data_IF_155470673143
#
_entry.id   IF_155470673143
#
_cell.length_a   1.000
_cell.length_b   1.000
_cell.length_c   1.000
_cell.angle_alpha   90.00
_cell.angle_beta   90.00
_cell.angle_gamma   90.00
#
_symmetry.space_group_name_H-M   'P 1'
#
loop_
_entity.id
_entity.type
_entity.pdbx_description
1 polymer ?
#
# COMPACT_ATOMS: atom_id res chain seq x y z
N UNK A 1 9.03 10.86 36.50
CA UNK A 1 7.90 11.29 36.17
C UNK A 1 7.81 12.36 35.85
N UNK A 2 7.87 12.93 34.67
CA UNK A 2 8.07 14.40 34.60
C UNK A 2 6.64 14.33 33.32
N UNK A 3 5.87 15.28 34.04
CA UNK A 3 4.33 15.39 33.19
C UNK A 3 4.18 16.13 31.88
N UNK A 4 4.12 15.39 31.12
CA UNK A 4 4.26 15.75 29.23
C UNK A 4 3.13 16.22 29.39
N UNK A 5 2.78 17.72 29.10
CA UNK A 5 1.82 19.03 29.20
C UNK A 5 0.58 18.33 27.94
N UNK A 6 0.07 18.84 28.42
CA UNK A 6 -1.53 18.69 27.91
C UNK A 6 -1.80 19.50 26.15
N UNK A 7 -0.35 20.16 25.89
CA UNK A 7 -0.14 20.81 24.68
C UNK A 7 0.71 19.75 23.90
N UNK A 8 1.52 19.32 24.41
CA UNK A 8 2.29 18.03 24.07
C UNK A 8 1.49 16.92 23.11
N UNK A 9 0.26 16.64 24.08
CA UNK A 9 -0.54 15.80 23.51
C UNK A 9 -1.64 16.34 22.07
N UNK A 10 -1.80 17.54 22.49
CA UNK A 10 -2.47 18.07 21.80
C UNK A 10 -1.68 18.40 20.19
N UNK A 11 -0.55 19.02 20.62
CA UNK A 11 0.02 18.76 19.24
C UNK A 11 0.59 17.51 18.85
N UNK A 12 1.10 16.62 19.34
CA UNK A 12 0.96 14.92 18.88
C UNK A 12 -0.39 14.55 17.89
N UNK A 13 -1.79 14.99 18.82
CA UNK A 13 -2.91 14.48 17.85
C UNK A 13 -3.09 15.11 16.43
N UNK A 14 -2.31 16.55 16.57
CA UNK A 14 -2.94 17.46 15.70
C UNK A 14 -1.74 16.81 14.26
N UNK A 15 -0.75 17.05 14.97
CA UNK A 15 0.48 15.87 13.73
C UNK A 15 -0.23 14.68 12.99
N UNK A 16 -0.32 13.61 14.11
CA UNK A 16 -1.09 12.56 13.71
C UNK A 16 -2.43 12.85 12.64
N UNK A 17 -3.13 13.46 12.84
CA UNK A 17 -4.44 14.18 12.12
C UNK A 17 -4.19 14.95 10.97
N UNK A 18 -2.73 15.72 10.81
CA UNK A 18 -2.22 15.86 9.59
C UNK A 18 -1.80 14.99 8.25
N UNK A 19 -0.74 14.52 9.12
CA UNK A 19 -0.47 12.77 8.20
C UNK A 19 -1.56 12.04 7.94
N UNK A 20 -2.21 11.90 8.82
CA UNK A 20 -3.75 10.71 8.37
C UNK A 20 -4.88 11.51 7.04
N UNK A 21 -4.62 12.84 7.25
CA UNK A 21 -5.67 13.63 6.24
C UNK A 21 -4.92 13.66 5.08
N UNK A 22 -3.68 13.87 4.77
CA UNK A 22 -2.62 14.20 3.82
C UNK A 22 -2.55 12.44 3.09
N UNK A 23 -2.41 11.42 3.95
CA UNK A 23 -2.83 9.82 3.40
C UNK A 23 -3.81 10.31 2.78
N UNK A 24 -4.84 10.17 3.31
CA UNK A 24 -6.58 9.95 2.67
C UNK A 24 -6.66 10.77 1.34
N UNK A 25 -6.69 12.05 1.69
CA UNK A 25 -6.51 12.93 0.36
C UNK A 25 -5.63 12.64 -0.48
N UNK A 26 -4.33 12.42 -0.59
CA UNK A 26 -3.72 11.79 -1.47
C UNK A 26 -4.15 10.45 -2.19
N UNK A 27 -4.35 9.87 -1.32
CA UNK A 27 -4.61 8.22 -1.93
C UNK A 27 -6.18 8.65 -2.45
N UNK A 28 -7.07 9.31 -2.05
CA UNK A 28 -8.35 9.22 -2.73
C UNK A 28 -8.52 9.79 -4.03
N UNK A 29 -7.48 11.17 -4.06
CA UNK A 29 -7.36 11.66 -5.56
C UNK A 29 -6.32 10.79 -6.25
N UNK A 30 -6.03 9.96 -6.06
CA UNK A 30 -5.16 8.67 -6.75
C UNK A 30 -6.14 7.85 -7.24
N UNK A 31 -7.37 7.64 -6.10
CA UNK A 31 -8.57 5.99 -6.65
C UNK A 31 -9.18 6.74 -7.66
N UNK A 32 -9.34 8.15 -7.29
CA UNK A 32 -10.87 8.72 -8.12
C UNK A 32 -9.95 9.35 -9.61
N UNK A 33 -8.68 9.27 -9.66
CA UNK A 33 -8.25 9.76 -11.35
C UNK A 33 -7.59 8.58 -11.89
N UNK A 34 -7.24 7.32 -10.79
CA UNK A 34 -6.88 6.40 -11.11
C UNK A 34 -8.49 5.18 -11.79
N UNK A 35 -9.61 5.62 -11.01
CA UNK A 35 -10.95 5.34 -11.70
C UNK A 35 -11.61 5.74 -12.92
N UNK A 36 -10.97 7.11 -13.42
CA UNK A 36 -11.60 8.05 -14.48
C UNK A 36 -10.67 7.56 -15.23
N UNK A 37 -9.34 7.44 -15.41
CA UNK A 37 -8.56 7.11 -16.63
C UNK A 37 -9.01 5.55 -17.24
N UNK A 38 -9.71 4.96 -16.24
CA UNK A 38 -9.85 3.77 -16.80
C UNK A 38 -11.47 3.41 -17.49
N UNK A 39 -12.26 4.56 -17.31
CA UNK A 39 -13.32 4.36 -17.36
C UNK A 39 -14.46 5.18 -17.76
N UNK A 40 -13.23 6.28 -17.91
CA UNK A 40 -14.07 7.45 -19.06
C UNK A 40 -13.11 8.21 -19.89
N UNK A 41 -14.18 7.67 -21.40
CA UNK A 41 -13.24 8.06 -22.87
C UNK A 41 -12.58 9.56 -22.78
N UNK A 42 -11.29 9.66 -23.47
CA UNK A 42 -10.73 11.41 -23.41
C UNK A 42 -11.25 11.03 -25.19
N UNK A 43 -12.06 12.24 -25.50
CA UNK A 43 -12.50 12.89 -26.69
C UNK A 43 -12.85 11.34 -27.56
N UNK A 44 -13.74 10.54 -27.07
CA UNK A 44 -14.49 9.71 -27.63
C UNK A 44 -13.64 8.11 -27.26
N UNK A 45 -12.37 8.35 -27.41
CA UNK A 45 -11.45 7.01 -27.26
C UNK A 45 -11.47 6.43 -25.78
N UNK A 46 -11.37 5.56 -25.39
CA UNK A 46 -10.97 4.89 -24.09
C UNK A 46 -8.97 4.40 -24.33
N UNK A 47 -9.05 4.96 -22.75
CA UNK A 47 -7.67 4.58 -22.58
C UNK A 47 -7.60 2.91 -22.47
N UNK A 48 -6.83 2.24 -23.28
CA UNK A 48 -6.39 0.53 -22.78
C UNK A 48 -5.42 0.09 -22.24
N UNK A 49 -4.51 1.10 -22.53
CA UNK A 49 -3.04 1.15 -21.81
C UNK A 49 -2.65 0.69 -20.40
N UNK A 50 -3.25 -0.32 -19.56
CA UNK A 50 -2.78 -0.20 -18.06
C UNK A 50 -1.01 -0.36 -18.05
N UNK A 51 -0.94 -1.27 -18.52
CA UNK A 51 0.81 -1.40 -18.10
C UNK A 51 1.74 -0.23 -18.21
N UNK A 52 1.02 0.56 -18.98
CA UNK A 52 1.49 2.25 -19.47
C UNK A 52 1.56 3.28 -18.58
N UNK A 53 0.88 2.98 -17.45
CA UNK A 53 0.59 3.92 -16.58
C UNK A 53 0.58 3.35 -15.03
N UNK A 54 1.18 1.71 -15.19
CA UNK A 54 2.31 1.42 -14.13
C UNK A 54 3.31 1.55 -14.27
N UNK A 55 3.99 1.43 -15.59
CA UNK A 55 5.16 2.15 -15.93
C UNK A 55 5.55 3.97 -15.36
N UNK A 56 4.36 4.40 -15.58
CA UNK A 56 4.50 6.26 -15.35
C UNK A 56 4.72 5.99 -13.61
N UNK A 57 4.13 5.51 -13.04
CA UNK A 57 3.66 5.30 -11.45
C UNK A 57 5.43 5.01 -11.28
N UNK A 58 5.60 3.76 -11.54
CA UNK A 58 6.88 3.40 -11.35
C UNK A 58 8.74 4.15 -11.33
N UNK A 59 8.49 4.80 -12.01
CA UNK A 59 9.32 6.14 -13.09
C UNK A 59 9.06 7.36 -11.68
N UNK A 60 7.98 7.46 -11.85
CA UNK A 60 7.82 8.70 -10.48
C UNK A 60 8.25 8.52 -9.06
N UNK A 61 8.02 6.63 -8.32
CA UNK A 61 8.37 5.83 -7.06
C UNK A 61 9.53 5.86 -6.90
N UNK A 62 10.29 5.62 -8.42
CA UNK A 62 12.00 5.57 -8.42
C UNK A 62 12.75 6.89 -8.00
N UNK A 63 12.09 8.31 -8.79
CA UNK A 63 12.24 9.15 -8.71
C UNK A 63 12.53 9.84 -6.95
N UNK A 64 11.14 9.46 -6.49
CA UNK A 64 10.61 9.37 -5.02
C UNK A 64 11.82 8.89 -4.06
N UNK A 65 12.07 7.84 -4.49
CA UNK A 65 13.17 6.81 -3.82
C UNK A 65 14.30 7.27 -3.45
N UNK A 66 14.76 7.97 -4.76
CA UNK A 66 16.46 8.43 -4.84
C UNK A 66 16.17 10.23 -3.84
N UNK A 67 15.37 10.44 -4.60
CA UNK A 67 15.26 12.06 -3.21
C UNK A 67 15.17 11.57 -2.05
N UNK A 68 14.56 10.42 -1.71
CA UNK A 68 14.78 10.39 -0.25
C UNK A 68 15.95 9.92 0.38
N UNK A 69 16.48 8.70 -0.13
CA UNK A 69 17.73 7.94 -0.35
C UNK A 69 18.64 8.97 0.18
N UNK A 70 19.03 9.66 -1.03
CA UNK A 70 19.86 10.70 -0.53
C UNK A 70 19.51 11.90 0.50
N UNK A 71 18.45 12.60 0.85
CA UNK A 71 18.08 12.98 2.20
C UNK A 71 18.52 12.58 3.44
N UNK A 72 18.31 11.51 3.40
CA UNK A 72 18.56 9.90 4.45
C UNK A 72 19.98 10.01 4.17
N UNK A 73 20.79 10.38 3.56
CA UNK A 73 21.97 9.93 3.45
C UNK A 73 22.02 8.00 3.81
N UNK A 74 21.35 7.30 2.95
CA UNK A 74 21.13 6.24 3.11
C UNK A 74 22.21 5.66 1.91
N UNK A 75 22.88 4.05 2.33
CA UNK A 75 24.10 3.75 1.65
C UNK A 75 23.17 2.90 0.50
N UNK A 76 22.81 3.31 -1.07
CA UNK A 76 22.46 2.80 -1.96
C UNK A 76 23.01 1.03 -2.48
N UNK A 77 24.14 0.58 -1.52
CA UNK A 77 24.04 -0.88 -1.39
C UNK A 77 23.48 -1.60 -1.61
N UNK A 78 23.61 -2.83 -2.83
CA UNK A 78 22.41 -3.49 -2.86
C UNK A 78 22.28 -4.72 -1.26
N UNK A 79 21.81 -4.96 -0.68
CA UNK A 79 21.46 -5.66 0.52
C UNK A 79 20.93 -6.92 0.47
N UNK A 80 20.36 -7.12 -0.47
CA UNK A 80 20.22 -8.65 -1.07
C UNK A 80 19.94 -9.18 -2.70
N UNK A 81 20.00 -10.61 -2.74
CA UNK A 81 20.79 -11.05 -4.11
C UNK A 81 19.83 -10.25 -5.29
N UNK A 82 19.39 -10.08 -6.04
CA UNK A 82 18.52 -8.76 -6.96
C UNK A 82 17.75 -9.78 -7.62
N UNK A 83 17.83 -11.27 -7.78
CA UNK A 83 17.09 -12.52 -8.01
C UNK A 83 15.54 -11.97 -7.16
N UNK A 84 15.87 -11.95 -5.59
CA UNK A 84 15.06 -11.71 -4.78
C UNK A 84 13.84 -10.58 -5.15
N UNK A 85 14.78 -9.27 -5.56
CA UNK A 85 13.88 -8.39 -5.54
C UNK A 85 13.34 -8.28 -7.20
N UNK A 86 13.58 -9.40 -8.07
CA UNK A 86 13.22 -9.32 -9.66
C UNK A 86 11.86 -10.18 -9.38
N UNK A 87 11.77 -11.33 -8.48
CA UNK A 87 10.72 -12.15 -7.95
C UNK A 87 9.45 -10.94 -7.51
N UNK A 88 9.67 -9.86 -6.64
CA UNK A 88 8.88 -9.14 -6.05
C UNK A 88 8.36 -8.23 -6.90
N UNK A 89 9.40 -7.86 -7.92
CA UNK A 89 8.73 -7.02 -8.67
C UNK A 89 7.98 -7.72 -9.54
N UNK A 90 8.05 -8.86 -10.11
CA UNK A 90 7.21 -9.43 -11.48
C UNK A 90 5.78 -9.35 -10.69
N UNK A 91 5.85 -10.17 -9.10
CA UNK A 91 4.62 -10.31 -8.72
C UNK A 91 3.39 -9.26 -8.81
N UNK A 92 4.53 -8.01 -8.32
CA UNK A 92 3.96 -6.32 -8.44
C UNK A 92 3.72 -6.24 -9.12
N UNK A 93 4.27 -5.78 -10.42
CA UNK A 93 3.68 -5.71 -11.82
C UNK A 93 2.63 -6.57 -12.20
N UNK A 94 2.22 -8.02 -11.98
CA UNK A 94 1.12 -8.66 -12.53
C UNK A 94 -0.17 -8.26 -11.64
N UNK A 95 0.56 -8.18 -10.15
CA UNK A 95 -0.63 -7.39 -9.45
C UNK A 95 -1.44 -5.91 -9.55
N UNK A 96 -0.44 -4.71 -10.20
CA UNK A 96 -0.76 -3.77 -10.30
C UNK A 96 -1.61 -3.62 -11.84
N UNK A 97 -0.97 -4.59 -12.74
CA UNK A 97 -2.09 -5.41 -14.15
C UNK A 97 -3.33 -5.12 -13.65
N UNK A 98 -2.95 -6.63 -13.65
CA UNK A 98 -4.39 -6.94 -12.80
C UNK A 98 -5.55 -6.12 -12.07
N UNK A 99 -5.23 -5.23 -11.14
CA UNK A 99 -5.57 -4.49 -10.86
C UNK A 99 -6.48 -3.33 -11.29
N UNK A 100 -5.24 -2.85 -12.12
CA UNK A 100 -5.83 -1.76 -12.97
C UNK A 100 -6.83 -2.47 -14.20
N UNK A 101 -6.87 -3.40 -14.90
CA UNK A 101 -7.49 -4.22 -15.53
C UNK A 101 -8.84 -4.35 -15.09
N UNK A 102 -8.97 -4.90 -13.24
CA UNK A 102 -10.23 -5.26 -13.16
C UNK A 102 -10.94 -3.83 -12.93
N UNK A 103 -11.08 -2.48 -13.14
CA UNK A 103 -11.35 -1.31 -13.20
C UNK A 103 -12.48 -1.42 -13.91
N UNK A 104 -12.42 -1.57 -15.26
CA UNK A 104 -13.08 -2.26 -16.55
C UNK A 104 -14.47 -2.64 -16.05
N UNK A 105 -14.35 -3.57 -15.29
CA UNK A 105 -15.23 -4.41 -15.15
C UNK A 105 -16.07 -4.47 -13.25
N UNK A 106 -15.19 -4.20 -12.55
CA UNK A 106 -15.60 -4.25 -11.31
C UNK A 106 -15.53 -2.60 -10.67
N UNK A 107 -16.16 -1.48 -9.85
CA UNK A 107 -16.15 -0.76 -9.50
C UNK A 107 -14.94 -0.26 -8.29
N UNK A 108 -14.83 1.05 -8.07
CA UNK A 108 -13.85 1.36 -7.46
C UNK A 108 -13.68 0.97 -5.89
N UNK A 109 -15.06 1.05 -5.29
CA UNK A 109 -16.11 0.77 -4.17
C UNK A 109 -15.65 -1.28 -4.54
N UNK A 110 -15.95 -1.74 -4.99
CA UNK A 110 -15.73 -3.07 -4.91
C UNK A 110 -14.32 -3.61 -4.59
N UNK A 111 -13.47 -3.16 -5.66
CA UNK A 111 -12.02 -3.17 -5.45
C UNK A 111 -11.53 -2.81 -3.76
N UNK A 112 -11.69 -1.14 -3.30
CA UNK A 112 -11.30 -1.07 -2.38
C UNK A 112 -11.75 -1.80 -0.85
N UNK A 113 -12.79 -2.08 -1.14
CA UNK A 113 -13.75 -3.65 -0.27
C UNK A 113 -12.56 -4.68 -0.33
N UNK A 114 -12.25 -5.09 -2.04
CA UNK A 114 -11.48 -6.29 -2.05
C UNK A 114 -10.18 -6.50 -1.53
N UNK A 115 -9.51 -5.07 -1.58
CA UNK A 115 -8.50 -4.83 -0.86
C UNK A 115 -8.45 -5.56 1.19
N UNK A 116 -9.57 -5.08 1.30
CA UNK A 116 -9.53 -5.46 2.51
C UNK A 116 -9.41 -7.05 2.42
N UNK A 117 -10.01 -7.52 1.78
CA UNK A 117 -9.90 -9.41 1.90
C UNK A 117 -8.38 -9.99 1.78
N UNK A 118 -7.49 -8.72 1.29
CA UNK A 118 -5.94 -9.23 1.11
C UNK A 118 -4.90 -10.04 2.19
N UNK A 119 -5.72 -9.60 2.99
CA UNK A 119 -5.60 -9.56 4.75
C UNK A 119 -5.62 -11.64 4.49
N UNK A 120 -6.61 -12.22 4.14
CA UNK A 120 -6.56 -13.96 3.58
C UNK A 120 -5.30 -13.91 2.75
N UNK A 121 -5.19 -14.04 1.66
CA UNK A 121 -4.04 -13.84 1.05
C UNK A 121 -2.55 -13.88 1.58
N UNK A 122 -2.85 -13.13 2.35
CA UNK A 122 -1.39 -12.79 3.55
C UNK A 122 -1.12 -13.32 4.49
N UNK A 123 -2.28 -14.20 4.87
CA UNK A 123 -1.99 -14.82 5.96
C UNK A 123 -1.76 -16.85 5.24
N UNK A 124 -2.24 -16.60 4.04
CA UNK A 124 -1.62 -18.10 3.26
C UNK A 124 -0.39 -18.16 3.05
N UNK A 125 0.19 -17.12 2.43
CA UNK A 125 1.67 -16.68 2.52
C UNK A 125 2.75 -16.92 3.55
N UNK A 126 2.10 -15.99 4.56
CA UNK A 126 2.84 -15.92 5.55
C UNK A 126 2.92 -17.64 5.83
N UNK A 127 2.22 -18.53 5.82
CA UNK A 127 2.32 -19.83 6.43
C UNK A 127 3.26 -20.29 5.62
N UNK A 128 2.57 -20.26 4.16
CA UNK A 128 3.74 -21.40 3.39
C UNK A 128 5.00 -21.03 2.85
N UNK A 129 5.47 -19.66 2.79
CA UNK A 129 6.90 -19.16 2.82
C UNK A 129 7.51 -18.72 4.09
N UNK A 130 6.92 -18.51 5.22
CA UNK A 130 7.85 -17.86 5.99
C UNK A 130 7.45 -18.77 7.35
N UNK A 131 6.56 -19.73 7.30
CA UNK A 131 6.23 -20.53 8.13
C UNK A 131 5.32 -19.51 9.60
N UNK A 132 5.07 -18.85 9.69
CA UNK A 132 4.38 -18.37 10.44
C UNK A 132 3.30 -18.86 11.00
N UNK A 133 2.72 -18.91 12.13
CA UNK A 133 1.61 -19.07 12.90
C UNK A 133 0.29 -18.35 13.17
N UNK A 134 -0.77 -18.53 13.07
CA UNK A 134 -1.40 -17.31 13.93
C UNK A 134 -2.56 -17.93 14.32
N UNK A 135 -3.02 -16.88 15.21
CA UNK A 135 -3.86 -17.26 16.38
C UNK A 135 -5.49 -17.88 15.99
N UNK A 136 -6.30 -18.16 16.60
CA UNK A 136 -7.90 -18.16 16.44
C UNK A 136 -8.04 -16.94 16.25
N UNK A 137 -7.84 -15.78 17.04
CA UNK A 137 -8.39 -14.66 16.80
C UNK A 137 -7.67 -13.56 15.08
N UNK A 138 -7.06 -14.21 15.19
CA UNK A 138 -6.60 -13.73 13.29
C UNK A 138 -7.49 -14.58 12.20
N UNK A 139 -7.54 -15.53 12.39
CA UNK A 139 -8.75 -16.35 11.56
C UNK A 139 -9.98 -15.79 11.83
N UNK A 140 -10.80 -15.69 12.69
CA UNK A 140 -12.21 -15.42 13.09
C UNK A 140 -11.92 -13.66 12.49
N UNK A 141 -11.15 -12.88 12.69
CA UNK A 141 -11.13 -11.44 11.83
C UNK A 141 -11.49 -11.62 10.01
N UNK A 142 -10.24 -12.40 9.87
CA UNK A 142 -10.28 -12.65 8.81
C UNK A 142 -11.16 -13.41 7.93
N UNK A 143 -12.15 -14.09 8.99
CA UNK A 143 -13.61 -14.75 8.39
C UNK A 143 -14.47 -13.84 8.61
N UNK A 144 -14.43 -12.29 9.60
CA UNK A 144 -15.02 -11.43 9.87
C UNK A 144 -15.42 -10.57 8.60
N UNK A 145 -14.05 -10.25 8.16
CA UNK A 145 -13.37 -9.32 7.31
C UNK A 145 -14.07 -9.83 5.71
N UNK A 146 -13.97 -11.40 5.20
CA UNK A 146 -14.29 -12.11 4.25
C UNK A 146 -15.60 -12.49 3.97
N UNK A 147 -16.23 -12.86 5.19
CA UNK A 147 -17.90 -12.58 5.60
C UNK A 147 -18.47 -11.19 5.01
N UNK A 148 -18.27 -10.39 5.18
CA UNK A 148 -18.55 -8.64 4.87
C UNK A 148 -18.23 -8.19 3.67
N UNK A 149 -16.82 -8.65 3.12
CA UNK A 149 -16.80 -8.85 1.52
C UNK A 149 -17.88 -9.16 0.38
N UNK A 150 -17.69 -10.78 1.06
CA UNK A 150 -18.98 -11.71 0.53
C UNK A 150 -20.21 -11.47 0.29
N UNK A 151 -21.00 -10.48 1.22
CA UNK A 151 -21.95 -10.08 1.50
C UNK A 151 -22.04 -9.15 0.74
N UNK A 152 -21.31 -7.99 0.65
CA UNK A 152 -21.27 -6.98 -0.28
C UNK A 152 -21.27 -7.08 -1.74
N UNK A 153 -20.67 -8.23 -1.89
CA UNK A 153 -20.60 -8.85 -3.16
C UNK A 153 -21.64 -9.28 -4.09
N UNK A 154 -22.95 -10.36 -2.85
CA UNK A 154 -23.63 -10.86 -3.50
C UNK A 154 -25.12 -10.14 -3.00
N UNK A 155 -25.05 -9.31 -2.68
CA UNK A 155 -26.24 -8.09 -2.94
C UNK A 155 -26.36 -6.72 -3.10
N UNK A 156 -25.21 -6.65 -3.98
CA UNK A 156 -25.97 -5.22 -4.83
C UNK A 156 -24.69 -5.35 -6.20
N UNK A 157 -24.85 -4.15 -6.85
CA UNK A 157 -24.74 -4.13 -8.56
C UNK A 157 -23.10 -3.85 -8.40
N UNK A 158 -22.04 -4.86 -8.59
CA UNK A 158 -20.58 -4.67 -8.75
C UNK A 158 -19.82 -4.42 -9.96
N UNK A 159 -20.87 -4.50 -10.96
CA UNK A 159 -20.49 -3.86 -12.18
C UNK A 159 -19.99 -2.96 -12.84
N UNK A 160 -18.75 -2.75 -12.96
CA UNK A 160 -18.44 -1.13 -14.04
C UNK A 160 -19.55 -0.70 -14.63
N UNK A 161 -19.63 1.02 -14.55
CA UNK A 161 -20.72 1.68 -15.73
C UNK A 161 -20.97 1.15 -17.11
N UNK A 162 -19.37 0.75 -17.89
CA UNK A 162 -18.90 0.11 -18.77
C UNK A 162 -19.22 -1.37 -19.38
N UNK A 163 -19.46 -2.03 -18.07
CA UNK A 163 -19.52 -3.21 -18.01
C UNK A 163 -20.05 -4.55 -19.52
N UNK A 164 -19.27 -4.84 -20.31
CA UNK A 164 -19.71 -5.40 -21.27
C UNK A 164 -19.83 -6.90 -21.23
N UNK A 165 -20.66 -6.92 -20.03
CA UNK A 165 -21.31 -8.46 -19.83
C UNK A 165 -20.66 -9.38 -18.77
N UNK A 166 -19.65 -9.24 -18.44
CA UNK A 166 -18.31 -10.13 -17.80
C UNK A 166 -17.57 -10.08 -16.03
N UNK A 167 -18.59 -9.78 -15.58
CA UNK A 167 -18.30 -9.03 -14.12
C UNK A 167 -17.51 -10.07 -13.16
N UNK A 168 -17.75 -11.68 -13.84
CA UNK A 168 -17.17 -12.61 -13.18
C UNK A 168 -15.61 -12.78 -13.87
N UNK A 169 -15.62 -12.05 -14.96
CA UNK A 169 -13.74 -11.77 -15.14
C UNK A 169 -13.20 -10.74 -14.33
N UNK A 170 -13.62 -10.22 -14.13
CA UNK A 170 -13.71 -8.44 -12.87
C UNK A 170 -13.36 -8.99 -11.65
N UNK A 171 -13.88 -10.25 -11.15
CA UNK A 171 -13.32 -11.16 -10.03
C UNK A 171 -12.62 -11.93 -9.85
N UNK A 172 -12.77 -12.17 -11.08
CA UNK A 172 -10.93 -13.13 -10.87
C UNK A 172 -10.12 -12.47 -11.07
N UNK A 173 -10.09 -11.18 -12.25
CA UNK A 173 -9.05 -10.61 -11.75
C UNK A 173 -8.25 -9.98 -10.50
N UNK A 174 -9.19 -9.07 -9.73
CA UNK A 174 -9.60 -9.19 -8.42
C UNK A 174 -8.83 -9.90 -7.26
N UNK A 175 -9.25 -11.53 -7.83
CA UNK A 175 -8.62 -12.14 -6.64
C UNK A 175 -7.37 -12.37 -7.18
N UNK A 176 -7.00 -12.56 -8.36
CA UNK A 176 -5.52 -12.27 -8.89
C UNK A 176 -4.48 -11.47 -8.56
N UNK A 177 -5.12 -10.49 -8.51
CA UNK A 177 -4.41 -8.87 -7.84
C UNK A 177 -3.92 -9.43 -6.52
N UNK A 178 -5.24 -9.69 -5.56
CA UNK A 178 -5.47 -9.75 -4.27
C UNK A 178 -4.06 -11.19 -3.59
N UNK A 179 -3.80 -12.45 -4.74
CA UNK A 179 -3.45 -13.17 -4.15
C UNK A 179 -1.86 -12.99 -5.10
N UNK A 180 -1.50 -12.22 -5.67
CA UNK A 180 -0.49 -11.97 -6.11
C UNK A 180 0.47 -10.73 -5.29
N UNK A 181 -0.97 -9.25 -4.88
CA UNK A 181 -0.43 -8.82 -3.93
C UNK A 181 0.09 -9.07 -2.50
N UNK A 182 -0.70 -10.22 -1.88
CA UNK A 182 -0.45 -10.70 -0.85
C UNK A 182 0.80 -11.30 -0.66
N UNK A 183 1.73 -12.20 -2.19
CA UNK A 183 2.67 -12.65 -2.13
C UNK A 183 3.99 -11.67 -2.49
N UNK A 184 3.47 -10.66 -2.60
CA UNK A 184 4.39 -9.26 -3.16
C UNK A 184 4.55 -9.07 -1.30
N UNK A 185 3.98 -8.48 -0.82
CA UNK A 185 3.98 -8.34 0.44
C UNK A 185 4.20 -9.19 1.43
N UNK A 186 4.56 -10.72 1.66
CA UNK A 186 4.81 -11.86 2.27
C UNK A 186 6.77 -11.62 1.80
N UNK A 187 6.93 -11.84 0.37
CA UNK A 187 7.92 -11.53 0.42
C UNK A 187 8.81 -10.46 0.44
N UNK A 188 8.21 -9.18 0.44
CA UNK A 188 8.82 -7.99 0.61
C UNK A 188 9.22 -8.29 2.17
N UNK A 189 8.26 -8.75 3.24
CA UNK A 189 8.80 -8.71 4.68
C UNK A 189 9.93 -9.88 5.15
N UNK A 190 9.67 -11.02 4.42
CA UNK A 190 10.96 -11.94 4.57
C UNK A 190 12.60 -11.06 3.95
N UNK A 191 12.08 -10.50 2.40
CA UNK A 191 13.23 -10.16 2.60
C UNK A 191 13.81 -8.97 3.42
N UNK A 192 12.96 -8.10 4.13
CA UNK A 192 13.46 -7.22 5.37
C UNK A 192 13.99 -8.14 6.66
N UNK A 193 13.75 -8.88 7.01
CA UNK A 193 13.88 -9.60 7.66
C UNK A 193 15.05 -10.38 7.80
N UNK A 194 15.02 -10.73 6.88
CA UNK A 194 16.37 -11.55 6.09
C UNK A 194 17.74 -10.69 6.31
N UNK A 195 17.79 -9.71 5.37
CA UNK A 195 18.78 -9.26 4.64
C UNK A 195 19.02 -7.57 5.11
N UNK A 196 18.13 -7.44 6.36
CA UNK A 196 17.78 -6.08 7.28
C UNK A 196 18.42 -4.92 6.12
N UNK A 197 17.57 -4.63 4.99
CA UNK A 197 17.39 -4.23 4.11
C UNK A 197 16.98 -2.64 4.35
N UNK A 198 17.21 -1.71 4.03
CA UNK A 198 16.71 -0.12 4.47
C UNK A 198 15.19 -0.23 3.56
N UNK A 199 14.08 0.50 4.14
CA UNK A 199 12.86 0.39 3.33
C UNK A 199 12.87 1.05 2.18
N UNK A 200 13.84 2.26 1.65
CA UNK A 200 14.13 2.66 1.12
C UNK A 200 15.07 2.21 -0.33
N UNK A 201 15.88 1.59 0.25
CA UNK A 201 16.87 0.58 -0.46
C UNK A 201 15.70 -0.18 -1.37
N UNK A 202 15.08 -1.14 -0.95
CA UNK A 202 14.19 -2.42 -1.01
C UNK A 202 12.52 -0.90 -1.78
N UNK A 203 12.37 0.34 -1.28
CA UNK A 203 11.48 0.13 -2.30
C UNK A 203 12.23 0.95 -3.89
N UNK A 204 13.15 1.48 -3.88
CA UNK A 204 14.26 1.79 -5.11
C UNK A 204 14.20 0.45 -5.86
N UNK A 205 15.10 -0.69 -5.54
CA UNK A 205 15.13 -2.06 -6.08
C UNK A 205 13.80 -2.28 -6.72
N UNK A 206 13.04 -2.22 -5.84
CA UNK A 206 11.74 -3.08 -6.57
C UNK A 206 11.06 -2.19 -7.35
N UNK A 207 10.58 -0.38 -7.38
CA UNK A 207 10.26 0.36 -8.34
C UNK A 207 11.46 0.21 -9.59
N UNK A 208 12.63 0.02 -9.14
CA UNK A 208 13.44 0.11 -10.59
C UNK A 208 13.61 -1.26 -11.38
N UNK A 209 13.61 -2.49 -10.56
CA UNK A 209 13.21 -3.43 -11.85
C UNK A 209 11.42 -3.21 -12.01
N UNK A 210 10.71 -3.56 -11.51
CA UNK A 210 9.14 -2.93 -11.50
C UNK A 210 9.25 -2.23 -12.92
N UNK A 211 10.17 -1.08 -12.97
CA UNK A 211 10.05 -0.35 -14.91
C UNK A 211 10.70 -0.81 -15.33
N UNK A 212 11.84 -1.97 -15.38
CA UNK A 212 12.44 -2.82 -16.78
C UNK A 212 11.22 -4.12 -16.72
N UNK A 213 10.77 -4.74 -15.94
CA UNK A 213 9.51 -5.51 -16.30
C UNK A 213 8.26 -4.65 -16.82
N UNK A 214 8.17 -3.42 -16.68
CA UNK A 214 6.91 -3.09 -17.46
C UNK A 214 6.85 -2.29 -18.53
N UNK A 215 8.45 -1.86 -18.38
CA UNK A 215 9.15 -1.76 -20.17
C UNK A 215 8.81 -2.84 -21.27
N UNK A 216 9.58 -4.01 -20.53
CA UNK A 216 9.71 -5.26 -21.62
C UNK A 216 8.80 -5.54 -21.47
N UNK A 217 7.58 -5.63 -20.87
CA UNK A 217 5.82 -5.96 -20.93
C UNK A 217 5.59 -4.89 -22.58
N UNK A 218 5.73 -3.90 -22.46
CA UNK A 218 4.87 -2.85 -22.90
C UNK A 218 5.99 -3.10 -24.18
N UNK A 219 7.02 -3.29 -24.66
CA UNK A 219 7.50 -3.66 -25.85
C UNK A 219 7.13 -4.68 -26.31
N UNK A 220 7.17 -5.97 -25.41
CA UNK A 220 6.56 -6.91 -26.23
C UNK A 220 5.43 -7.47 -26.86
N UNK A 221 4.50 -6.85 -25.76
CA UNK A 221 3.12 -6.33 -26.22
C UNK A 221 2.73 -5.46 -27.53
N UNK A 222 3.99 -4.95 -27.92
CA UNK A 222 3.60 -3.42 -28.99
C UNK A 222 2.37 -2.44 -28.92
N UNK A 223 2.30 -2.77 -27.38
CA UNK A 223 1.55 -1.38 -26.80
C UNK A 223 2.38 0.32 -26.03
N UNK A 224 3.10 -0.47 -26.56
CA UNK A 224 4.32 1.24 -26.13
C UNK A 224 3.88 2.33 -27.50
N UNK A 225 3.57 1.90 -28.48
CA UNK A 225 3.55 2.77 -29.82
C UNK A 225 2.23 3.50 -29.22
N UNK A 226 1.49 2.54 -29.35
CA UNK A 226 -0.35 3.15 -28.92
C UNK A 226 -0.43 4.20 -27.82
N UNK A 227 0.38 3.42 -26.43
CA UNK A 227 0.44 4.70 -25.23
C UNK A 227 0.51 5.93 -25.93
N UNK A 228 1.86 6.09 -26.41
CA UNK A 228 2.31 6.96 -27.15
C UNK A 228 1.84 8.23 -28.08
N UNK A 229 1.27 7.30 -28.67
CA UNK A 229 0.36 8.17 -29.77
C UNK A 229 -0.52 8.84 -28.42
N UNK A 230 -1.67 7.76 -28.13
CA UNK A 230 -2.31 8.64 -27.15
C UNK A 230 -2.33 9.42 -26.41
N UNK A 231 -0.90 9.45 -25.72
CA UNK A 231 -0.70 11.14 -24.89
C UNK A 231 -0.84 12.11 -26.09
N UNK A 232 0.01 12.35 -26.87
CA UNK A 232 0.15 13.35 -28.21
C UNK A 232 -1.56 13.38 -28.46
N UNK A 233 -2.06 12.76 -28.73
CA UNK A 233 -3.41 12.92 -29.13
C UNK A 233 -4.29 13.37 -28.06
N UNK A 234 -4.16 13.22 -26.41
CA UNK A 234 -5.24 13.45 -25.94
C UNK A 234 -4.02 14.29 -24.51
N UNK A 235 -3.80 15.85 -24.55
CA UNK A 235 -3.23 16.49 -23.55
C UNK A 235 -3.84 16.52 -22.15
N UNK A 236 -5.45 16.61 -22.44
CA UNK A 236 -5.74 15.95 -20.88
C UNK A 236 -5.64 14.29 -19.82
N UNK A 237 -5.21 13.64 -20.90
CA UNK A 237 -4.49 12.45 -20.01
C UNK A 237 -3.47 12.78 -19.90
N UNK A 238 -2.93 13.38 -20.29
CA UNK A 238 -1.02 13.56 -19.77
C UNK A 238 -1.22 14.31 -18.71
N UNK A 239 -2.20 15.40 -18.57
CA UNK A 239 -2.64 16.01 -17.25
C UNK A 239 -3.09 14.98 -16.05
N UNK A 240 -3.89 14.20 -16.18
CA UNK A 240 -4.34 13.23 -15.36
C UNK A 240 -3.82 12.12 -14.94
N UNK A 241 -3.06 11.82 -15.88
CA UNK A 241 -1.72 10.97 -15.37
C UNK A 241 -0.40 11.41 -14.74
N UNK A 242 -0.05 12.36 -14.94
CA UNK A 242 0.73 13.00 -14.14
C UNK A 242 0.24 13.44 -13.20
N UNK A 243 -0.82 13.99 -12.64
CA UNK A 243 -1.81 14.10 -11.20
C UNK A 243 -1.90 12.86 -10.63
N UNK A 244 -2.19 11.64 -11.02
CA UNK A 244 -2.37 10.36 -10.43
C UNK A 244 -0.58 10.48 -9.96
N UNK A 245 0.39 10.28 -10.90
CA UNK A 245 1.76 10.12 -10.16
C UNK A 245 2.17 10.81 -9.18
N UNK A 246 2.14 12.16 -9.26
CA UNK A 246 1.67 13.42 -8.19
C UNK A 246 1.57 12.89 -6.82
N UNK A 247 -0.12 12.87 -6.93
CA UNK A 247 -0.84 11.97 -5.92
C UNK A 247 -0.07 10.70 -4.92
N UNK A 248 0.48 9.96 -5.72
CA UNK A 248 1.07 9.02 -5.64
C UNK A 248 2.16 8.77 -4.77
N UNK A 249 3.05 9.79 -5.23
CA UNK A 249 4.32 10.20 -4.67
C UNK A 249 3.87 10.88 -3.21
N UNK A 250 3.30 11.51 -3.33
CA UNK A 250 2.59 12.54 -2.25
C UNK A 250 1.81 11.57 -1.09
N UNK A 251 1.16 10.58 -1.20
CA UNK A 251 0.48 9.60 -0.61
C UNK A 251 1.99 9.17 0.32
N UNK A 252 2.94 8.47 -0.45
CA UNK A 252 4.10 8.17 -0.52
C UNK A 252 4.93 8.41 1.08
N UNK A 253 5.23 9.67 0.65
CA UNK A 253 5.80 11.13 1.25
C UNK A 253 5.04 10.69 3.00
N UNK A 254 3.60 10.89 2.98
CA UNK A 254 3.03 10.94 3.85
C UNK A 254 2.72 9.44 4.59
N UNK A 255 2.66 8.63 3.72
CA UNK A 255 2.47 6.98 4.41
C UNK A 255 4.13 7.02 5.29
N UNK A 256 5.24 7.24 4.70
CA UNK A 256 6.53 7.10 5.43
C UNK A 256 6.64 7.79 6.65
N UNK A 257 5.94 9.35 6.40
CA UNK A 257 6.07 10.24 7.69
C UNK A 257 5.38 9.80 8.82
N UNK A 258 3.92 9.13 8.77
CA UNK A 258 3.13 8.50 9.64
C UNK A 258 3.33 7.19 10.38
N UNK A 259 4.23 6.22 9.57
CA UNK A 259 4.94 5.17 9.96
C UNK A 259 6.08 5.58 10.96
N UNK A 260 6.85 6.46 10.94
CA UNK A 260 8.08 6.61 11.24
C UNK A 260 7.69 7.51 12.77
N UNK A 261 7.00 8.74 12.51
CA UNK A 261 6.55 9.25 14.04
C UNK A 261 5.40 8.35 14.55
N UNK A 262 4.62 7.51 14.25
CA UNK A 262 3.28 7.05 14.70
C UNK A 262 3.04 5.74 14.68
N UNK A 263 4.41 5.17 13.84
CA UNK A 263 4.12 3.34 13.92
C UNK A 263 3.71 2.79 12.94
N UNK A 264 3.36 1.46 12.42
CA UNK A 264 2.69 1.22 11.45
C UNK A 264 1.01 0.72 12.10
N UNK A 265 0.96 0.64 13.18
CA UNK A 265 -0.42 0.58 13.86
C UNK A 265 -1.46 1.34 13.53
N UNK A 266 -1.06 2.55 13.99
CA UNK A 266 -1.76 3.97 13.27
C UNK A 266 -1.91 4.17 12.15
N UNK A 267 -0.92 3.70 11.44
CA UNK A 267 -1.36 3.61 9.90
C UNK A 267 -2.03 2.54 9.22
N UNK A 268 -2.20 1.44 9.76
CA UNK A 268 -2.99 0.43 9.44
C UNK A 268 -4.62 1.22 9.87
N UNK A 269 -4.64 1.60 10.97
CA UNK A 269 -5.88 2.05 11.28
C UNK A 269 -6.30 3.56 10.60
N UNK A 270 -5.22 4.44 9.73
CA UNK A 270 -5.59 5.38 9.35
C UNK A 270 -6.07 4.54 7.94
N UNK A 271 -5.67 3.72 6.99
CA UNK A 271 -6.03 2.62 5.77
C UNK A 271 -6.59 2.30 6.25
N UNK A 272 -7.63 1.63 7.10
CA UNK A 272 -8.63 1.76 7.07
C UNK A 272 -10.13 2.53 7.45
N UNK A 273 -9.95 4.02 7.67
CA UNK A 273 -10.25 5.20 7.54
C UNK A 273 -10.19 5.73 5.70
N UNK A 274 -9.52 5.43 5.71
CA UNK A 274 -9.32 5.78 4.26
C UNK A 274 -10.22 5.05 3.58
N UNK A 275 -10.09 3.14 3.27
CA UNK A 275 -11.00 2.81 2.65
C UNK A 275 -12.36 3.15 2.66
N UNK A 276 -13.15 3.51 4.19
CA UNK A 276 -14.44 3.85 4.12
C UNK A 276 -14.54 5.43 3.24
N UNK A 277 -13.28 6.25 3.69
CA UNK A 277 -13.60 7.31 2.88
C UNK A 277 -14.13 7.41 1.14
N UNK A 278 -12.86 6.46 1.01
CA UNK A 278 -13.02 6.37 -1.01
C UNK A 278 -13.96 5.61 -1.21
N UNK A 279 -14.52 4.60 -0.20
CA UNK A 279 -16.41 3.88 -0.47
C UNK A 279 -17.06 5.06 -1.08
N UNK A 280 -17.17 5.63 0.35
CA UNK A 280 -18.42 6.79 0.43
C UNK A 280 -18.20 7.69 -0.96
N UNK A 281 -17.06 8.46 -1.26
CA UNK A 281 -16.29 9.12 -2.33
C UNK A 281 -17.09 8.84 -3.68
N UNK A 282 -16.80 7.24 -4.09
CA UNK A 282 -16.68 6.33 -5.04
C UNK A 282 -18.40 6.70 -4.80
N UNK A 283 -18.94 6.04 -4.23
CA UNK A 283 -20.77 5.95 -4.34
C UNK A 283 -21.26 7.51 -4.25
N UNK A 284 -20.95 8.12 -3.63
CA UNK A 284 -21.22 9.68 -4.15
C UNK A 284 -21.46 10.44 -5.17
N UNK A 285 -19.63 9.91 -5.92
CA UNK A 285 -19.42 10.52 -7.26
C UNK A 285 -19.97 9.92 -8.32
N UNK A 286 -20.52 8.46 -8.52
CA UNK A 286 -20.77 7.54 -9.49
C UNK A 286 -22.11 7.42 -8.64
N UNK A 287 -23.09 7.81 -8.01
CA UNK A 287 -24.49 7.49 -7.82
C UNK A 287 -24.93 6.33 -7.84
N UNK A 288 -24.27 5.53 -7.63
CA UNK A 288 -24.77 4.48 -7.18
C UNK A 288 -25.23 3.97 -6.12
N UNK A 289 -26.82 2.91 -6.42
CA UNK A 289 -27.25 2.80 -5.16
C UNK A 289 -26.83 1.64 -4.50
N UNK A 290 -26.72 1.92 -3.00
CA UNK A 290 -26.53 0.93 -1.61
C UNK A 290 -27.67 0.51 -1.24
N UNK A 291 -27.49 -1.00 -1.28
CA UNK A 291 -28.41 -1.92 -0.89
C UNK A 291 -28.54 -2.02 0.80
N UNK A 292 -29.41 -1.87 1.67
CA UNK A 292 -29.42 -2.45 3.24
C UNK A 292 -28.18 -3.22 3.48
N UNK A 293 -28.23 -4.60 2.60
CA UNK A 293 -27.66 -6.04 2.76
C UNK A 293 -26.25 -5.11 2.63
N UNK A 294 -26.20 -4.49 1.83
CA UNK A 294 -24.53 -4.32 1.69
C UNK A 294 -24.07 -3.02 2.21
N UNK A 295 -24.70 -1.96 3.33
CA UNK A 295 -24.30 -1.79 4.35
C UNK A 295 -24.16 -2.63 5.58
N UNK A 296 -24.59 -3.70 5.96
CA UNK A 296 -24.48 -4.53 6.57
C UNK A 296 -22.93 -5.66 6.19
N UNK A 297 -22.58 -5.53 5.44
CA UNK A 297 -21.43 -6.22 4.87
C UNK A 297 -20.31 -5.32 4.97
N UNK A 298 -20.90 -3.89 4.70
CA UNK A 298 -19.51 -2.72 4.71
C UNK A 298 -19.17 -2.81 6.82
N UNK A 299 -20.33 -2.72 7.16
CA UNK A 299 -20.26 -2.70 8.67
C UNK A 299 -19.45 -3.97 9.17
N UNK A 300 -19.89 -5.10 9.10
CA UNK A 300 -19.10 -6.36 9.01
C UNK A 300 -17.67 -6.13 8.80
N UNK A 301 -17.36 -6.04 7.78
CA UNK A 301 -15.55 -5.77 7.27
C UNK A 301 -15.04 -4.82 8.07
N UNK A 302 -15.53 -3.66 8.10
CA UNK A 302 -14.67 -2.55 8.89
C UNK A 302 -14.43 -2.79 10.15
N UNK A 303 -16.13 -3.28 10.92
CA UNK A 303 -15.41 -3.51 12.39
C UNK A 303 -14.68 -4.64 12.63
N UNK A 304 -14.72 -5.53 11.57
CA UNK A 304 -13.51 -6.76 11.69
C UNK A 304 -12.57 -5.54 11.94
N UNK A 305 -11.77 -5.15 10.85
CA UNK A 305 -10.60 -4.50 10.14
C UNK A 305 -10.43 -3.15 11.74
N UNK A 306 -11.68 -2.85 12.53
CA UNK A 306 -11.45 -2.18 13.31
C UNK A 306 -10.90 -2.68 14.62
N UNK A 307 -11.01 -3.58 15.18
CA UNK A 307 -11.18 -4.26 15.94
C UNK A 307 -9.47 -5.30 15.76
N UNK A 308 -9.37 -5.80 14.73
CA UNK A 308 -8.28 -6.08 14.67
C UNK A 308 -7.14 -5.10 15.32
N UNK A 309 -7.07 -3.58 14.50
CA UNK A 309 -6.07 -2.45 14.79
C UNK A 309 -6.00 -2.35 16.13
N UNK A 310 -7.43 -2.18 17.16
CA UNK A 310 -7.68 -2.02 18.11
C UNK A 310 -6.74 -3.31 19.32
N UNK A 311 -6.77 -4.29 18.71
CA UNK A 311 -6.05 -5.18 19.27
C UNK A 311 -4.85 -5.14 19.42
N UNK A 312 -4.26 -5.01 17.81
CA UNK A 312 -2.76 -4.70 18.07
C UNK A 312 -2.22 -3.36 18.79
N UNK A 313 -2.93 -2.55 18.80
CA UNK A 313 -2.93 -0.98 19.62
C UNK A 313 -2.53 -1.46 21.32
N UNK A 314 -4.11 -2.70 21.90
CA UNK A 314 -3.99 -2.82 23.13
C UNK A 314 -2.70 -3.76 23.52
N UNK A 315 -2.29 -4.88 22.66
CA UNK A 315 -1.44 -5.55 22.98
C UNK A 315 0.15 -4.84 22.79
N UNK A 316 0.02 -4.26 22.74
CA UNK A 316 1.54 -2.97 21.75
C UNK A 316 1.83 -2.53 23.48
N UNK A 317 0.90 -2.59 24.55
CA UNK A 317 1.74 -2.10 25.59
C UNK A 317 2.92 -3.04 26.37
N UNK A 318 3.13 -3.97 25.81
CA UNK A 318 4.59 -4.46 25.70
C UNK A 318 5.62 -3.71 24.80
N UNK A 319 6.72 -3.71 25.12
CA UNK A 319 7.62 -3.20 24.48
C UNK A 319 8.18 -3.31 23.18
N UNK A 320 8.05 -4.93 22.57
CA UNK A 320 9.21 -5.61 21.89
C UNK A 320 8.03 -5.35 20.40
N UNK A 321 6.77 -4.61 20.44
CA UNK A 321 6.03 -4.34 19.33
C UNK A 321 5.71 -2.98 18.83
N UNK A 322 6.21 -1.83 20.06
CA UNK A 322 6.14 -0.42 19.80
C UNK A 322 7.68 -0.17 18.89
N UNK A 323 8.30 -1.52 18.44
CA UNK A 323 9.90 -1.16 17.77
C UNK A 323 9.53 -0.45 16.22
N UNK A 324 9.53 0.96 15.86
CA UNK A 324 9.79 1.28 14.90
C UNK A 324 10.11 0.29 13.87
N UNK A 325 9.84 0.17 12.54
CA UNK A 325 10.41 -0.91 11.54
C UNK A 325 11.65 -0.19 11.00
N UNK A 326 12.29 0.65 12.23
CA UNK A 326 13.82 1.32 12.18
C UNK A 326 14.26 0.93 13.41
N UNK A 327 15.24 0.64 14.15
CA UNK A 327 16.40 0.88 15.31
C UNK A 327 17.21 2.20 14.17
N UNK A 328 17.09 3.48 14.58
CA UNK A 328 17.67 4.83 13.89
C UNK A 328 19.23 4.28 14.10
N UNK A 329 20.06 4.12 12.96
CA UNK A 329 21.42 3.97 13.12
C UNK A 329 22.39 4.48 13.87
N UNK A 330 21.63 6.49 14.28
CA UNK A 330 22.43 6.99 14.97
C UNK A 330 22.24 6.22 16.40
N UNK A 331 21.45 5.56 16.74
CA UNK A 331 21.41 4.87 18.18
C UNK A 331 22.15 3.74 18.64
N UNK A 332 23.11 3.25 17.18
CA UNK A 332 24.26 2.73 17.26
C UNK A 332 25.31 2.83 17.79
N UNK A 333 25.56 4.06 17.48
CA UNK A 333 26.77 5.06 17.55
C UNK A 333 26.81 5.87 18.90
N UNK A 334 25.63 5.61 19.76
CA UNK A 334 25.95 6.45 21.09
C UNK A 334 25.88 4.88 22.07
N UNK A 335 25.10 3.80 21.74
CA UNK A 335 25.19 2.53 22.51
C UNK A 335 26.65 2.16 22.70
N UNK A 336 27.20 1.79 21.37
CA UNK A 336 28.33 1.35 21.07
C UNK A 336 29.96 2.23 22.31
N UNK A 337 29.69 3.42 21.92
CA UNK A 337 29.83 4.36 22.20
C UNK A 337 30.25 4.61 23.87
N UNK A 338 29.27 4.46 24.22
CA UNK A 338 28.89 4.20 25.89
C UNK A 338 29.14 2.63 26.59
N UNK A 339 29.11 1.62 25.80
CA UNK A 339 29.27 0.48 26.29
C UNK A 339 30.99 0.32 26.13
N UNK A 340 31.72 1.13 25.07
CA UNK A 340 32.98 1.21 24.79
C UNK A 340 33.73 2.21 26.44
N UNK A 341 32.90 3.32 26.39
CA UNK A 341 33.21 3.94 27.40
C UNK A 341 33.40 3.48 29.12
N UNK A 342 31.90 2.93 29.23
CA UNK A 342 31.99 2.21 30.73
C UNK A 342 33.05 1.11 30.83
N UNK A 343 33.20 0.74 29.70
CA UNK A 343 33.98 -0.99 29.47
C UNK A 343 35.86 -0.14 30.31
N UNK A 344 36.45 1.14 29.69
CA UNK A 344 37.41 1.38 29.78
C UNK A 344 37.73 2.05 31.31
N UNK A 345 36.50 2.41 32.08
CA UNK A 345 36.43 3.06 33.43
C UNK A 345 36.19 1.94 34.23
N UNK A 346 35.93 0.60 34.33
CA UNK A 346 35.81 -0.56 34.56
C UNK A 346 37.30 -1.33 35.10
N UNK A 347 37.84 -1.17 33.64
CA UNK A 347 39.68 -1.86 33.96
C UNK A 347 40.19 -1.11 34.35
N UNK A 348 40.15 0.51 34.73
CA UNK A 348 41.38 1.60 35.27
C UNK A 348 41.29 1.62 36.85
N UNK A 349 40.16 0.70 37.17
CA UNK A 349 39.76 1.20 39.13
C UNK A 349 40.21 0.09 39.82
N UNK A 350 41.17 -1.05 39.02
CA UNK A 350 41.55 -2.13 40.02
C UNK A 350 43.45 -2.58 39.68
N UNK A 351 43.95 -1.14 40.03
CA UNK A 351 45.33 -1.90 40.07
C UNK A 351 45.74 -1.06 41.10
#
# INVERSE_FOLDING_TARGET
>A
MTGTSRTDYLSTALWCVFYASGIIGMLVVYGVLQERIMTIPYGGESFSFSVFLVFCNRVAAVLFAIVMATMKKEQFGNSAPLWKYLVVSLSNVFASTCQYESLKYVSFAVQMLGKSFKMMPVMLWGMAISGKRYSLTDWLIAAGVTAGVTEFLMTGPTASPNDQGNSAKGLLLLLAFLGLDGLTSTMQEKLFKEHQTSKYNQMLYINLLSCCVSSITLITSGTFGGAMSFCFHHGRFVFDASLLSASAVGGQFFIYSQVKEFGALVFAATMNVRQVVSIIVSYATYKHSITGLQILGLMLCFLSLFYKSYLGLLNSSTPAEKAPLLKDPEANTNTQQEVSNNSADTEKGSK
#
